data_IF_045465088060
#
_entry.id   IF_045465088060
#
_cell.length_a   1.000
_cell.length_b   1.000
_cell.length_c   1.000
_cell.angle_alpha   90.00
_cell.angle_beta   90.00
_cell.angle_gamma   90.00
#
_symmetry.space_group_name_H-M   'P 1'
#
loop_
_entity.id
_entity.type
_entity.pdbx_description
1 polymer ?
#
# COMPACT_ATOMS: atom_id res chain seq x y z
N UNK A 1 11.69 -18.25 -4.77
CA UNK A 1 10.68 -17.32 -5.78
C UNK A 1 11.66 -16.53 -5.28
N UNK A 2 11.78 -15.34 -6.71
CA UNK A 2 12.04 -14.04 -6.54
C UNK A 2 10.60 -13.67 -6.75
N UNK A 3 10.27 -12.47 -5.42
CA UNK A 3 9.55 -11.11 -5.17
C UNK A 3 10.17 -9.97 -5.45
N UNK A 4 9.33 -9.16 -6.12
CA UNK A 4 9.15 -8.24 -6.26
C UNK A 4 8.46 -7.22 -5.55
N UNK A 5 9.06 -6.30 -4.55
CA UNK A 5 8.14 -5.35 -3.91
C UNK A 5 8.23 -4.39 -3.97
N UNK A 6 7.54 -3.14 -5.06
CA UNK A 6 7.74 -2.12 -5.32
C UNK A 6 6.91 -1.04 -3.77
N UNK A 7 7.92 -0.48 -3.56
CA UNK A 7 7.49 0.66 -2.46
C UNK A 7 7.28 2.23 -2.83
N UNK A 8 7.09 3.27 -2.20
CA UNK A 8 6.91 4.59 -2.35
C UNK A 8 8.32 5.18 -1.16
N UNK A 9 9.27 5.10 -1.16
CA UNK A 9 10.17 5.62 -0.79
C UNK A 9 9.82 7.11 0.09
N UNK A 10 9.39 8.29 -0.96
CA UNK A 10 9.08 9.50 0.12
C UNK A 10 7.99 9.03 0.98
N UNK A 11 6.97 8.13 1.12
CA UNK A 11 5.94 7.79 1.94
C UNK A 11 6.59 7.51 3.17
N UNK A 12 7.20 6.27 3.03
CA UNK A 12 8.11 5.94 3.78
C UNK A 12 9.31 6.82 4.63
N UNK A 13 9.53 7.61 4.32
CA UNK A 13 10.76 9.05 4.43
C UNK A 13 9.94 9.55 5.39
N UNK A 14 8.71 10.32 4.78
CA UNK A 14 7.87 10.80 5.65
C UNK A 14 6.77 10.04 7.13
N UNK A 15 6.85 8.79 7.24
CA UNK A 15 6.55 7.91 8.04
C UNK A 15 7.76 7.57 9.36
N UNK A 16 8.54 8.03 8.77
CA UNK A 16 9.64 7.59 9.87
C UNK A 16 9.96 9.44 10.72
N UNK A 17 9.69 9.98 9.45
CA UNK A 17 10.29 11.60 10.18
C UNK A 17 8.29 11.90 11.03
N UNK A 18 7.59 11.48 10.73
CA UNK A 18 6.48 11.28 11.87
C UNK A 18 6.49 10.54 13.41
N UNK A 19 7.23 9.37 12.72
CA UNK A 19 7.52 8.30 14.40
C UNK A 19 8.46 8.84 15.18
N UNK A 20 9.88 9.85 14.54
CA UNK A 20 10.77 10.62 14.92
C UNK A 20 9.70 11.39 15.98
N UNK A 21 9.06 11.86 15.25
CA UNK A 21 8.09 13.68 16.12
C UNK A 21 7.53 13.06 17.36
N UNK A 22 6.67 11.53 16.43
CA UNK A 22 5.56 11.33 17.69
C UNK A 22 6.14 10.76 19.03
N UNK A 23 7.65 10.22 18.70
CA UNK A 23 8.10 9.71 20.17
C UNK A 23 8.72 10.76 20.97
N UNK A 24 9.20 11.91 20.36
CA UNK A 24 10.63 12.71 20.16
C UNK A 24 8.93 13.59 21.88
N UNK A 25 7.77 13.57 20.93
CA UNK A 25 6.68 14.68 22.25
C UNK A 25 6.37 14.08 23.15
N UNK A 26 6.57 12.47 23.67
CA UNK A 26 6.28 12.42 25.11
C UNK A 26 7.48 12.24 26.02
N UNK A 27 8.80 12.02 25.91
CA UNK A 27 9.76 13.27 26.59
C UNK A 27 9.34 14.45 27.08
N UNK A 28 9.15 15.53 25.89
CA UNK A 28 8.72 16.78 25.67
C UNK A 28 7.54 17.08 27.08
N UNK A 29 6.85 16.52 26.74
CA UNK A 29 5.71 16.21 27.73
C UNK A 29 5.83 16.31 28.81
N UNK A 30 5.96 15.01 29.40
CA UNK A 30 6.55 14.33 30.66
C UNK A 30 7.21 15.25 31.09
N UNK A 31 8.16 16.01 30.77
CA UNK A 31 9.51 16.85 31.58
C UNK A 31 8.25 18.62 31.60
N UNK A 32 7.14 19.22 30.94
CA UNK A 32 6.52 20.31 30.36
C UNK A 32 5.28 19.87 31.83
N UNK A 33 5.31 18.58 32.56
CA UNK A 33 4.29 18.80 34.16
C UNK A 33 2.65 18.85 33.47
N UNK A 34 2.48 18.29 31.94
CA UNK A 34 1.43 18.48 31.76
C UNK A 34 0.57 17.07 31.47
N UNK A 35 -1.14 16.96 31.34
CA UNK A 35 -1.44 16.20 31.75
C UNK A 35 -1.08 15.30 30.96
N UNK A 36 -0.88 13.49 31.94
CA UNK A 36 -0.09 12.76 31.24
C UNK A 36 -0.77 11.35 29.85
N UNK A 37 -1.77 11.65 29.54
CA UNK A 37 -2.93 11.47 28.35
C UNK A 37 -2.70 12.50 27.02
N UNK A 38 -2.26 13.54 27.43
CA UNK A 38 -2.80 14.50 26.33
C UNK A 38 -1.61 14.04 25.04
N UNK A 39 -0.46 14.40 25.59
CA UNK A 39 0.77 13.72 24.66
C UNK A 39 0.70 12.40 23.81
N UNK A 40 0.54 11.40 24.99
CA UNK A 40 1.02 10.16 23.92
C UNK A 40 -0.27 9.46 23.33
N UNK A 41 -2.03 10.42 23.20
CA UNK A 41 -2.69 9.22 22.55
C UNK A 41 -2.72 10.07 21.13
N UNK A 42 -2.35 11.40 21.00
CA UNK A 42 -1.84 12.00 19.75
C UNK A 42 -0.77 11.43 19.53
N UNK A 43 0.41 11.53 20.36
CA UNK A 43 1.42 10.53 19.61
C UNK A 43 0.98 9.10 19.01
N UNK A 44 0.20 8.72 19.68
CA UNK A 44 -0.08 6.98 19.26
C UNK A 44 -0.82 7.24 17.90
N UNK A 45 -1.47 7.68 18.11
CA UNK A 45 -2.63 8.08 16.66
C UNK A 45 -1.44 8.47 15.64
N UNK A 46 -0.55 9.23 15.45
CA UNK A 46 0.05 10.11 14.45
C UNK A 46 0.85 8.32 13.92
N UNK A 47 1.80 8.12 14.91
CA UNK A 47 2.47 6.81 14.82
C UNK A 47 1.82 6.06 13.87
N UNK A 48 0.47 5.60 14.11
CA UNK A 48 -0.75 4.19 13.61
C UNK A 48 -0.67 4.83 12.55
N UNK A 49 -1.21 5.80 12.74
CA UNK A 49 -1.66 6.77 11.06
C UNK A 49 -0.27 6.93 9.95
N UNK A 50 0.61 6.77 10.58
CA UNK A 50 2.29 6.79 9.54
C UNK A 50 2.29 5.51 9.16
N UNK A 51 2.41 4.35 10.07
CA UNK A 51 2.57 3.05 9.59
C UNK A 51 1.65 2.71 8.42
N UNK A 52 -0.01 2.70 8.76
CA UNK A 52 -1.16 2.35 8.07
C UNK A 52 -1.32 2.78 6.87
N UNK A 53 -1.01 4.04 6.73
CA UNK A 53 -1.26 5.39 5.16
C UNK A 53 -0.06 5.39 4.97
N UNK A 54 1.09 5.56 5.28
CA UNK A 54 2.73 5.99 4.47
C UNK A 54 3.49 4.40 4.64
N UNK A 55 3.56 4.00 5.62
CA UNK A 55 4.41 2.75 5.57
C UNK A 55 4.17 1.55 4.98
N UNK A 56 2.99 1.18 4.94
CA UNK A 56 2.56 -0.04 4.74
C UNK A 56 2.32 -0.40 3.20
N UNK A 57 1.69 0.52 2.84
CA UNK A 57 0.98 0.63 1.09
C UNK A 57 2.29 -0.19 0.60
N UNK A 58 1.94 -0.81 -0.53
CA UNK A 58 3.50 -1.93 -1.11
C UNK A 58 2.38 -2.43 -2.74
N UNK A 59 3.29 -3.05 -3.54
CA UNK A 59 2.80 -3.51 -4.53
C UNK A 59 3.49 -4.93 -4.11
N UNK A 60 3.24 -6.30 -4.56
CA UNK A 60 3.77 -7.18 -4.10
C UNK A 60 3.67 -8.13 -5.49
N UNK A 61 5.03 -7.94 -6.56
CA UNK A 61 4.79 -8.83 -7.72
C UNK A 61 5.25 -10.09 -7.52
N UNK A 62 4.56 -11.45 -7.46
CA UNK A 62 5.05 -13.04 -7.53
C UNK A 62 4.95 -13.67 -9.01
N UNK A 63 5.79 -14.63 -9.24
CA UNK A 63 5.34 -15.19 -10.44
C UNK A 63 3.74 -15.71 -10.59
N UNK A 64 3.45 -16.06 -9.80
CA UNK A 64 1.74 -16.37 -9.30
C UNK A 64 0.64 -15.42 -9.64
N UNK A 65 0.81 -14.06 -8.67
CA UNK A 65 0.16 -12.93 -8.28
C UNK A 65 0.34 -11.25 -8.32
N UNK A 66 -0.02 -10.86 -8.64
CA UNK A 66 0.01 -9.38 -8.13
C UNK A 66 -1.00 -8.81 -6.66
N UNK A 67 -0.02 -8.85 -6.05
CA UNK A 67 -0.83 -8.62 -4.89
C UNK A 67 -0.72 -6.53 -4.46
N UNK A 68 -1.39 -6.22 -3.98
CA UNK A 68 -1.78 -4.93 -4.00
C UNK A 68 -1.88 -4.80 -2.80
N UNK A 69 -1.40 -4.08 -1.63
CA UNK A 69 -1.96 -3.81 -0.28
C UNK A 69 -1.83 -2.56 0.13
N UNK A 70 -3.30 -1.99 -0.24
CA UNK A 70 -3.74 -0.66 0.53
C UNK A 70 -4.14 -0.61 1.91
N UNK A 71 -4.25 0.95 2.34
CA UNK A 71 -4.75 0.73 4.07
C UNK A 71 -5.85 0.09 4.30
N UNK A 72 -6.94 -0.04 3.38
CA UNK A 72 -8.28 -0.44 3.69
C UNK A 72 -8.22 -2.01 3.60
N UNK A 73 -7.44 -2.56 2.54
CA UNK A 73 -7.61 -4.33 2.26
C UNK A 73 -6.42 -4.49 1.29
N UNK A 74 -6.24 -5.87 1.22
CA UNK A 74 -5.49 -6.54 0.53
C UNK A 74 -5.77 -7.35 -1.22
N UNK A 75 -5.36 -6.90 -2.23
CA UNK A 75 -6.38 -7.47 -3.19
C UNK A 75 -5.44 -8.48 -3.64
N UNK A 76 -5.57 -9.53 -3.98
CA UNK A 76 -4.49 -10.54 -4.56
C UNK A 76 -4.96 -11.03 -6.05
N UNK A 77 -4.57 -10.58 -6.99
CA UNK A 77 -4.93 -11.12 -8.48
C UNK A 77 -4.08 -11.87 -9.00
N UNK A 78 -4.72 -13.22 -9.96
CA UNK A 78 -3.79 -13.60 -10.70
C UNK A 78 -3.58 -13.29 -11.74
N UNK A 79 -2.27 -13.18 -12.27
CA UNK A 79 -1.85 -12.49 -13.33
C UNK A 79 -2.96 -12.03 -14.42
N UNK A 80 -3.36 -13.33 -15.05
CA UNK A 80 -4.60 -13.57 -15.95
C UNK A 80 -5.74 -12.65 -15.47
N UNK A 81 -5.95 -12.31 -14.62
CA UNK A 81 -6.91 -11.75 -14.05
C UNK A 81 -6.55 -9.97 -14.58
N UNK A 82 -5.16 -9.95 -14.77
CA UNK A 82 -4.71 -8.39 -15.10
C UNK A 82 -4.95 -8.39 -16.34
N UNK A 83 -5.92 -7.52 -17.06
CA UNK A 83 -5.92 -6.91 -18.40
C UNK A 83 -5.16 -5.42 -18.46
N UNK A 84 -4.59 -4.39 -18.09
CA UNK A 84 -3.64 -3.35 -18.41
C UNK A 84 -3.61 -2.24 -16.69
N UNK A 85 -2.86 -1.90 -16.64
CA UNK A 85 -2.27 -0.86 -16.10
C UNK A 85 -1.94 0.31 -16.40
N UNK A 86 -3.01 1.31 -16.27
CA UNK A 86 -3.05 2.52 -16.50
C UNK A 86 -2.47 3.61 -15.36
N UNK A 87 -1.57 4.46 -16.27
CA UNK A 87 -1.24 5.33 -15.61
C UNK A 87 -1.06 6.74 -15.41
N UNK A 88 -2.08 7.22 -16.62
CA UNK A 88 -2.87 8.83 -16.37
C UNK A 88 -3.13 9.36 -15.13
N UNK A 89 -3.59 8.99 -14.00
CA UNK A 89 -3.40 9.72 -12.98
C UNK A 89 -2.67 9.25 -12.17
N UNK A 90 -1.65 8.16 -11.96
CA UNK A 90 -0.90 7.44 -10.67
C UNK A 90 -1.20 5.37 -11.62
N UNK A 91 -1.17 5.02 -10.79
CA UNK A 91 -1.21 3.31 -10.97
C UNK A 91 -2.73 3.00 -10.96
N UNK A 92 -3.50 2.28 -12.02
CA UNK A 92 -4.82 1.80 -11.90
C UNK A 92 -4.88 0.63 -12.13
N UNK A 93 -5.49 -0.71 -11.21
CA UNK A 93 -5.16 -2.25 -12.02
C UNK A 93 -6.53 -2.15 -12.42
N UNK A 94 -6.22 -2.86 -14.01
CA UNK A 94 -7.68 -2.84 -14.43
C UNK A 94 -7.87 -4.68 -14.64
N UNK A 95 -8.94 -4.90 -13.79
CA UNK A 95 -9.33 -6.29 -14.33
C UNK A 95 -10.46 -6.91 -14.78
N UNK A 96 -10.67 -8.13 -14.34
CA UNK A 96 -12.00 -8.40 -14.94
C UNK A 96 -13.16 -7.91 -14.12
N UNK A 97 -12.66 -7.59 -12.54
CA UNK A 97 -13.47 -6.77 -11.83
C UNK A 97 -13.89 -5.27 -11.87
N UNK A 98 -13.24 -4.65 -13.01
CA UNK A 98 -13.04 -3.18 -12.99
C UNK A 98 -11.86 -3.32 -13.12
N UNK A 99 -11.88 -1.49 -12.53
CA UNK A 99 -10.47 -0.57 -12.53
C UNK A 99 -10.66 -0.26 -11.02
N UNK A 100 -8.81 -0.60 -10.44
CA UNK A 100 -8.79 -0.55 -9.00
C UNK A 100 -8.13 0.47 -8.92
N UNK A 101 -7.73 1.84 -8.67
CA UNK A 101 -7.06 2.79 -7.68
C UNK A 101 -6.30 2.17 -7.22
N UNK A 102 -4.65 2.51 -6.57
CA UNK A 102 -4.45 1.87 -5.86
C UNK A 102 -3.73 3.22 -4.83
N UNK A 103 -3.41 3.14 -3.82
CA UNK A 103 -2.77 3.75 -2.79
C UNK A 103 -1.45 4.46 -2.91
N UNK A 104 -0.43 3.82 -3.40
CA UNK A 104 0.85 3.69 -3.36
C UNK A 104 0.82 4.67 -4.39
N UNK A 105 0.59 4.70 -5.57
CA UNK A 105 1.14 5.68 -6.83
C UNK A 105 -0.45 6.76 -6.91
N UNK A 106 -1.01 7.31 -5.96
CA UNK A 106 -2.09 8.40 -6.44
C UNK A 106 -1.61 9.72 -7.89
N UNK A 107 -0.45 10.11 -8.05
CA UNK A 107 -0.03 10.68 -9.13
C UNK A 107 0.84 10.16 -10.25
N UNK A 108 0.77 10.39 -11.12
CA UNK A 108 1.61 9.91 -12.14
C UNK A 108 3.08 10.24 -11.53
N UNK A 109 3.50 11.80 -11.07
CA UNK A 109 4.84 11.91 -10.95
C UNK A 109 5.22 11.08 -9.48
N UNK A 110 4.60 10.27 -9.06
CA UNK A 110 5.10 9.21 -7.98
C UNK A 110 6.29 8.39 -8.08
N UNK A 111 7.26 8.86 -6.88
CA UNK A 111 8.54 8.44 -7.61
C UNK A 111 8.56 6.82 -6.68
N UNK A 112 8.85 5.86 -7.13
CA UNK A 112 9.12 4.45 -6.93
C UNK A 112 10.10 3.64 -6.46
N UNK A 113 10.48 2.82 -5.67
CA UNK A 113 11.47 1.80 -5.80
C UNK A 113 10.62 0.65 -5.63
N UNK A 114 11.46 -0.20 -6.28
CA UNK A 114 11.64 -2.12 -6.48
C UNK A 114 12.62 -2.56 -5.62
N UNK A 115 12.41 -2.97 -4.93
CA UNK A 115 13.13 -4.27 -3.67
C UNK A 115 12.85 -5.18 -4.55
N UNK A 116 14.46 -6.24 -5.08
CA UNK A 116 13.91 -7.39 -6.13
C UNK A 116 14.56 -8.56 -4.23
N UNK A 117 14.17 -9.35 -4.06
CA UNK A 117 14.22 -10.49 -3.57
C UNK A 117 15.46 -11.39 -3.99
N UNK A 118 16.33 -11.33 -2.78
CA UNK A 118 17.66 -12.21 -3.06
C UNK A 118 18.77 -11.29 -4.05
N UNK A 119 18.37 -10.49 -4.92
CA UNK A 119 19.58 -9.62 -6.07
C UNK A 119 21.00 -8.70 -4.76
N UNK A 120 21.72 -8.79 -4.83
CA UNK A 120 22.85 -7.70 -4.62
C UNK A 120 22.38 -6.82 -5.20
N UNK A 121 22.36 -5.24 -4.41
CA UNK A 121 22.56 -4.27 -5.48
C UNK A 121 21.53 -2.65 -4.59
N UNK A 122 20.69 -3.28 -3.83
CA UNK A 122 19.78 -2.54 -3.36
C UNK A 122 18.67 -1.96 -4.45
N UNK A 123 17.64 -1.11 -3.82
CA UNK A 123 16.38 -1.11 -4.49
C UNK A 123 16.65 0.09 -6.18
N UNK A 124 16.23 -0.85 -6.60
CA UNK A 124 16.19 0.33 -8.22
C UNK A 124 14.78 1.27 -7.61
N UNK A 125 15.30 2.59 -8.38
CA UNK A 125 14.36 3.94 -8.81
C UNK A 125 13.59 3.56 -9.87
N UNK A 126 12.07 4.08 -9.61
CA UNK A 126 11.18 3.52 -10.69
C UNK A 126 10.45 4.70 -10.71
N UNK A 127 10.02 5.30 -11.84
CA UNK A 127 9.18 5.84 -11.98
C UNK A 127 7.59 5.11 -12.33
N UNK A 128 6.69 6.02 -12.11
CA UNK A 128 4.95 4.96 -12.46
C UNK A 128 5.04 4.28 -13.85
N UNK A 129 5.27 4.82 -15.02
CA UNK A 129 5.23 4.49 -16.06
C UNK A 129 6.34 3.03 -16.36
N UNK A 130 7.42 3.17 -16.08
CA UNK A 130 8.54 1.91 -15.49
C UNK A 130 8.37 0.57 -14.50
N UNK A 131 7.59 1.30 -13.50
CA UNK A 131 6.32 0.47 -12.52
C UNK A 131 5.39 -0.34 -12.98
N UNK A 132 4.37 0.10 -13.92
CA UNK A 132 3.19 -0.13 -14.63
C UNK A 132 4.37 -1.34 -15.63
N UNK A 133 5.19 -1.05 -16.74
CA UNK A 133 5.92 -1.86 -17.96
C UNK A 133 6.27 -3.02 -16.44
N UNK A 134 6.71 -3.21 -15.89
CA UNK A 134 7.65 -3.92 -14.96
C UNK A 134 6.24 -4.79 -14.42
N UNK A 135 5.14 -4.14 -13.88
CA UNK A 135 3.73 -5.01 -13.41
C UNK A 135 2.91 -6.02 -14.79
N UNK A 136 3.01 -4.99 -16.31
CA UNK A 136 3.05 -6.12 -17.22
C UNK A 136 3.56 -6.74 -17.47
N UNK A 137 5.03 -6.53 -17.52
CA UNK A 137 5.82 -7.95 -17.78
C UNK A 137 5.55 -9.16 -17.38
N UNK A 138 4.53 -9.50 -16.02
CA UNK A 138 4.02 -10.59 -15.62
C UNK A 138 2.47 -11.36 -16.28
N UNK A 139 1.92 -9.98 -17.02
CA UNK A 139 1.03 -10.42 -17.34
C UNK A 139 1.13 -11.36 -18.48
N UNK A 140 0.42 -12.72 -18.50
CA UNK A 140 0.52 -13.49 -19.51
C UNK A 140 -0.18 -13.24 -21.09
N UNK A 141 0.64 -13.20 -21.91
CA UNK A 141 -0.28 -13.09 -23.74
C UNK A 141 -1.63 -13.57 -23.79
N UNK A 142 -2.76 -13.73 -24.34
CA UNK A 142 -3.90 -14.23 -24.34
C UNK A 142 -3.52 -15.09 -24.85
N UNK A 143 -4.10 -16.88 -24.60
CA UNK A 143 -4.20 -17.75 -24.99
C UNK A 143 -4.78 -17.55 -26.74
N UNK A 144 -3.73 -18.12 -27.70
CA UNK A 144 -4.18 -18.68 -29.03
C UNK A 144 -5.56 -19.39 -28.72
N UNK A 145 -6.79 -19.24 -29.22
CA UNK A 145 -7.66 -19.94 -29.22
C UNK A 145 -8.64 -20.39 -30.78
N UNK A 146 -8.27 -21.37 -31.07
CA UNK A 146 -8.47 -22.22 -32.21
C UNK A 146 -9.75 -22.75 -31.59
N UNK A 147 -10.93 -22.29 -32.36
CA UNK A 147 -12.11 -22.75 -31.64
C UNK A 147 -13.39 -22.15 -31.05
N UNK A 148 -14.71 -22.66 -31.13
CA UNK A 148 -15.58 -22.08 -30.32
C UNK A 148 -15.14 -21.91 -28.42
N UNK A 149 -15.38 -20.97 -27.71
CA UNK A 149 -15.33 -21.16 -26.32
C UNK A 149 -15.45 -22.43 -25.68
N UNK A 150 -14.29 -22.89 -24.49
CA UNK A 150 -14.55 -24.26 -24.17
C UNK A 150 -15.67 -23.90 -22.99
N UNK A 151 -17.34 -24.94 -22.96
CA UNK A 151 -18.40 -24.66 -22.61
C UNK A 151 -18.62 -24.13 -20.67
N UNK A 152 -17.17 -24.85 -20.35
CA UNK A 152 -17.03 -24.20 -18.88
C UNK A 152 -15.52 -24.07 -18.52
N UNK A 153 -15.46 -22.52 -18.35
CA UNK A 153 -14.24 -21.75 -17.55
C UNK A 153 -13.97 -21.70 -15.91
N UNK A 154 -12.95 -22.30 -15.86
CA UNK A 154 -12.55 -21.71 -14.25
C UNK A 154 -12.17 -20.54 -13.82
N UNK A 155 -12.56 -19.51 -13.56
CA UNK A 155 -12.46 -18.19 -13.29
C UNK A 155 -10.92 -17.98 -12.34
N UNK A 156 -9.65 -18.05 -12.88
CA UNK A 156 -8.92 -17.64 -12.29
C UNK A 156 -9.28 -16.51 -10.76
N UNK A 157 -8.60 -17.02 -9.72
CA UNK A 157 -8.81 -16.22 -8.00
C UNK A 157 -8.71 -14.97 -8.36
N UNK A 158 -9.53 -14.29 -7.67
CA UNK A 158 -9.36 -12.64 -7.35
C UNK A 158 -9.69 -13.46 -5.55
N UNK A 159 -8.70 -12.64 -4.81
CA UNK A 159 -9.24 -12.62 -2.93
C UNK A 159 -8.87 -11.38 -2.59
N UNK A 160 -9.80 -10.68 -1.92
CA UNK A 160 -9.49 -9.74 -1.03
C UNK A 160 -9.73 -9.71 0.70
N UNK A 161 -8.43 -9.58 0.99
CA UNK A 161 -8.80 -9.24 2.62
C UNK A 161 -9.15 -7.84 3.19
N UNK A 162 -10.07 -7.45 3.74
CA UNK A 162 -10.09 -6.33 4.58
C UNK A 162 -9.55 -6.15 5.48
N UNK A 163 -9.00 -4.87 5.80
CA UNK A 163 -7.80 -4.60 6.99
C UNK A 163 -9.05 -4.01 8.11
N UNK A 164 -10.36 -4.47 8.50
CA UNK A 164 -11.57 -3.68 9.35
C UNK A 164 -10.95 -3.32 10.76
N UNK A 165 -9.91 -4.30 11.37
CA UNK A 165 -9.38 -4.14 12.62
C UNK A 165 -8.30 -2.33 12.62
N UNK A 166 -7.26 -2.06 10.90
CA UNK A 166 -6.80 -0.61 11.16
C UNK A 166 -7.67 -0.02 11.37
N UNK A 167 -9.03 0.21 10.21
CA UNK A 167 -10.06 0.79 10.02
C UNK A 167 -10.49 1.54 11.02
N UNK A 168 -10.61 0.23 12.31
CA UNK A 168 -11.31 0.27 13.71
C UNK A 168 -10.19 0.83 14.61
N UNK A 169 -9.01 0.72 14.84
CA UNK A 169 -8.37 0.93 15.47
C UNK A 169 -7.78 2.88 14.87
N UNK A 170 -7.93 3.19 13.49
CA UNK A 170 -7.48 4.51 13.38
C UNK A 170 -8.87 5.64 14.15
N UNK A 171 -10.17 4.88 14.10
CA UNK A 171 -11.31 5.86 14.48
C UNK A 171 -11.25 5.45 15.92
N UNK A 172 -10.75 4.62 16.61
CA UNK A 172 -10.90 4.72 18.32
C UNK A 172 -9.51 5.81 18.78
N UNK A 173 -8.11 5.47 18.00
CA UNK A 173 -7.34 6.28 18.33
C UNK A 173 -7.51 7.90 17.91
N UNK A 174 -7.94 7.99 16.80
CA UNK A 174 -8.19 9.35 16.43
C UNK A 174 -9.58 9.96 17.37
N UNK A 175 -11.02 9.65 17.61
CA UNK A 175 -11.48 9.60 18.47
C UNK A 175 -11.03 10.10 19.86
N UNK A 176 -10.26 9.27 20.36
CA UNK A 176 -9.35 9.32 21.85
C UNK A 176 -8.64 10.64 21.83
N UNK A 177 -7.71 10.83 20.33
CA UNK A 177 -6.73 11.59 20.50
C UNK A 177 -7.60 13.36 20.49
N UNK A 178 -8.65 13.71 19.87
CA UNK A 178 -9.39 14.51 19.70
C UNK A 178 -10.30 14.75 21.02
N UNK A 179 -10.83 13.83 22.21
CA UNK A 179 -11.22 14.04 23.31
C UNK A 179 -9.98 14.71 23.97
N UNK A 180 -9.10 13.65 24.07
CA UNK A 180 -7.81 14.21 25.06
C UNK A 180 -7.05 15.78 24.54
N UNK A 181 -7.23 16.47 22.93
CA UNK A 181 -7.18 17.52 23.10
C UNK A 181 -8.26 18.59 23.30
N UNK A 182 -9.37 18.21 23.55
CA UNK A 182 -11.07 19.23 23.92
C UNK A 182 -10.58 19.58 25.73
N UNK A 183 -9.55 18.81 26.21
CA UNK A 183 -9.81 18.72 27.26
C UNK A 183 -8.65 19.72 28.17
N UNK A 184 -7.55 20.49 26.81
CA UNK A 184 -6.92 21.70 27.06
C UNK A 184 -8.36 23.25 27.01
#
# INVERSE_FOLDING_TARGET
MQTTTIVAPGMRLLAVVLWVVAVALVPIALLSGGSPWLTPVPSLFIAFVAWAVLWRPRFELTPEHLRIVDVRRTSTYTWRRVTEVRTKYGIEVVSSEGVRRTWLATRRTARLRALVDGQPGGADHLDVDTAAERMLAFVPAPPTQDGPPPATVTAAPITHRTHGWTVLAMIVLGVAASMAAAQL
#
